data_IF_696898048560
#
_entry.id   IF_696898048560
#
_cell.length_a   1.000
_cell.length_b   1.000
_cell.length_c   1.000
_cell.angle_alpha   90.00
_cell.angle_beta   90.00
_cell.angle_gamma   90.00
#
_symmetry.space_group_name_H-M   'P 1'
#
loop_
_entity.id
_entity.type
_entity.pdbx_description
1 polymer ?
#
# COMPACT_ATOMS: atom_id res chain seq x y z
N UNK A 1 -12.47 -10.11 46.73
CA UNK A 1 -11.45 -10.30 45.64
C UNK A 1 -12.16 -11.29 44.27
N UNK A 2 -12.54 -10.99 43.19
CA UNK A 2 -12.85 -11.74 41.80
C UNK A 2 -11.72 -12.46 41.42
N UNK A 3 -12.03 -13.50 41.40
CA UNK A 3 -11.16 -14.60 40.58
C UNK A 3 -11.00 -14.54 39.52
N UNK A 4 -9.68 -13.84 38.24
CA UNK A 4 -9.76 -14.46 36.67
C UNK A 4 -9.22 -15.72 37.15
N UNK A 5 -10.29 -16.58 36.29
CA UNK A 5 -9.93 -17.98 36.03
C UNK A 5 -9.28 -18.00 34.51
N UNK A 6 -8.03 -18.10 34.08
CA UNK A 6 -7.57 -18.34 33.00
C UNK A 6 -8.14 -19.88 32.21
N UNK A 7 -8.94 -19.16 30.71
CA UNK A 7 -8.92 -20.35 29.83
C UNK A 7 -8.17 -19.84 28.78
N UNK A 8 -7.71 -21.09 28.57
CA UNK A 8 -6.50 -21.15 27.27
C UNK A 8 -6.22 -19.99 26.36
N UNK A 9 -5.23 -19.23 27.27
CA UNK A 9 -4.42 -18.49 26.94
C UNK A 9 -5.03 -17.35 26.43
N UNK A 10 -6.26 -16.87 26.28
CA UNK A 10 -6.66 -15.63 25.26
C UNK A 10 -8.02 -15.21 25.67
N UNK A 11 -8.85 -16.21 26.54
CA UNK A 11 -9.85 -16.12 27.20
C UNK A 11 -9.86 -16.19 28.51
N UNK A 12 -10.96 -15.00 29.30
CA UNK A 12 -10.90 -15.34 30.88
C UNK A 12 -12.45 -14.97 30.76
N UNK A 13 -12.85 -15.33 32.31
CA UNK A 13 -13.87 -14.99 32.65
C UNK A 13 -14.61 -14.29 33.49
N UNK A 14 -15.61 -13.32 33.84
CA UNK A 14 -15.55 -11.80 34.39
C UNK A 14 -16.84 -11.86 34.54
N UNK A 15 -17.47 -12.25 35.86
CA UNK A 15 -19.32 -11.97 36.00
C UNK A 15 -19.87 -13.45 35.35
N UNK A 16 -19.14 -14.49 35.50
CA UNK A 16 -19.98 -15.82 34.82
C UNK A 16 -19.88 -15.61 33.14
N UNK A 17 -19.76 -14.81 32.12
CA UNK A 17 -19.58 -13.99 31.30
C UNK A 17 -18.03 -14.26 30.69
N UNK A 18 -17.72 -14.64 29.37
CA UNK A 18 -16.76 -15.39 28.63
C UNK A 18 -16.41 -13.82 28.22
N UNK A 19 -15.02 -13.45 27.89
CA UNK A 19 -13.94 -12.79 27.49
C UNK A 19 -13.00 -12.63 26.52
N UNK A 20 -13.19 -12.45 25.12
CA UNK A 20 -11.64 -12.66 23.97
C UNK A 20 -10.65 -12.01 25.00
N UNK A 21 -9.53 -12.11 24.51
CA UNK A 21 -8.27 -11.35 24.84
C UNK A 21 -7.36 -12.36 23.84
N UNK A 22 -6.81 -11.07 23.07
CA UNK A 22 -5.50 -10.90 22.26
C UNK A 22 -4.85 -9.66 22.03
N UNK A 23 -3.58 -10.46 22.17
CA UNK A 23 -2.20 -9.38 21.70
C UNK A 23 -2.27 -9.06 20.84
N UNK A 24 -1.74 -7.69 20.17
CA UNK A 24 -1.99 -6.68 18.61
C UNK A 24 -0.21 -7.39 18.46
N UNK A 25 -0.08 -7.46 17.24
CA UNK A 25 0.86 -8.20 16.93
C UNK A 25 2.02 -6.63 16.59
N UNK A 26 3.27 -6.95 16.84
CA UNK A 26 4.27 -6.06 17.07
C UNK A 26 4.29 -5.04 15.93
N UNK A 27 4.37 -5.45 14.44
CA UNK A 27 4.22 -4.72 13.39
C UNK A 27 2.65 -3.76 13.10
N UNK A 28 1.56 -4.53 14.04
CA UNK A 28 0.41 -3.49 13.67
C UNK A 28 0.41 -2.73 14.82
N UNK A 29 1.25 -2.95 15.96
CA UNK A 29 0.54 -2.13 17.02
C UNK A 29 -0.03 -0.14 17.00
N UNK A 30 0.96 0.38 15.65
CA UNK A 30 0.74 1.64 15.35
C UNK A 30 -0.76 2.15 14.84
N UNK A 31 -1.73 0.82 14.49
CA UNK A 31 -2.74 0.74 13.94
C UNK A 31 -3.78 1.24 14.97
N UNK A 32 -3.57 0.84 16.49
CA UNK A 32 -4.20 0.92 17.70
C UNK A 32 -3.97 1.69 18.94
N UNK A 33 -5.07 2.17 19.59
CA UNK A 33 -4.25 2.97 20.58
C UNK A 33 -4.31 1.97 22.21
N UNK A 34 -4.48 0.72 21.78
CA UNK A 34 -3.86 -0.08 22.94
C UNK A 34 -2.93 -1.52 22.42
N UNK A 35 -2.50 -1.85 23.64
CA UNK A 35 -1.80 -3.34 22.67
C UNK A 35 -2.73 -4.59 22.85
N UNK A 36 -3.81 -4.71 23.03
CA UNK A 36 -4.70 -5.78 23.64
C UNK A 36 -5.78 -5.91 22.72
N UNK A 37 -6.77 -6.11 22.46
CA UNK A 37 -8.46 -6.41 22.10
C UNK A 37 -9.09 -7.38 23.22
N UNK A 38 -9.85 -6.70 24.07
CA UNK A 38 -10.28 -6.88 24.68
C UNK A 38 -12.15 -7.15 24.70
N UNK A 39 -12.93 -8.06 24.41
CA UNK A 39 -14.32 -7.97 24.23
C UNK A 39 -15.14 -9.25 24.89
N UNK A 40 -16.33 -8.73 25.31
CA UNK A 40 -17.00 -9.90 25.93
C UNK A 40 -17.49 -10.87 24.99
N UNK A 41 -17.69 -11.76 25.03
CA UNK A 41 -18.39 -12.74 23.97
C UNK A 41 -19.63 -12.89 24.39
N UNK A 42 -20.41 -12.40 25.30
CA UNK A 42 -21.88 -12.42 25.02
C UNK A 42 -22.23 -13.70 26.18
N UNK A 43 -21.49 -14.30 26.36
CA UNK A 43 -22.02 -16.13 26.86
C UNK A 43 -21.30 -16.50 28.00
N UNK A 44 -22.15 -17.38 28.63
CA UNK A 44 -22.07 -18.06 29.76
C UNK A 44 -21.30 -19.60 29.52
N UNK A 45 -21.77 -20.02 28.11
CA UNK A 45 -21.63 -21.76 27.69
C UNK A 45 -19.83 -21.83 27.16
N UNK A 46 -19.73 -22.31 27.79
CA UNK A 46 -17.75 -22.59 27.47
C UNK A 46 -18.34 -23.30 26.29
N UNK A 47 -18.78 -23.63 25.41
CA UNK A 47 -19.08 -24.06 24.36
C UNK A 47 -19.16 -23.03 23.25
N UNK A 48 -20.50 -21.93 23.61
CA UNK A 48 -20.57 -21.19 22.68
C UNK A 48 -19.02 -20.15 22.90
N UNK A 49 -18.70 -20.06 23.62
CA UNK A 49 -17.52 -18.84 24.03
C UNK A 49 -16.51 -19.39 22.79
N UNK A 50 -16.32 -20.93 22.86
CA UNK A 50 -15.37 -21.40 21.81
C UNK A 50 -15.38 -21.29 20.77
N UNK A 51 -16.52 -21.05 20.34
CA UNK A 51 -16.91 -21.08 18.98
C UNK A 51 -16.84 -19.49 18.44
N UNK A 52 -16.99 -18.35 19.71
CA UNK A 52 -17.30 -17.33 19.08
C UNK A 52 -16.06 -16.34 19.26
N UNK A 53 -15.11 -17.22 19.96
CA UNK A 53 -13.68 -17.28 20.24
C UNK A 53 -13.04 -17.13 18.61
N UNK A 54 -13.11 -18.78 18.25
CA UNK A 54 -12.52 -18.88 16.58
C UNK A 54 -12.76 -17.89 15.97
N UNK A 55 -14.18 -17.83 16.22
CA UNK A 55 -14.97 -16.83 14.86
C UNK A 55 -13.57 -15.41 15.21
N UNK A 56 -14.43 -14.50 16.09
CA UNK A 56 -13.54 -13.22 16.19
C UNK A 56 -11.96 -13.69 16.09
N UNK A 57 -11.46 -14.67 16.19
CA UNK A 57 -10.25 -14.49 16.07
C UNK A 57 -9.94 -14.78 14.23
N UNK A 58 -10.44 -15.59 13.82
CA UNK A 58 -10.53 -15.62 12.29
C UNK A 58 -10.90 -14.24 11.82
N UNK A 59 -11.45 -13.37 11.60
CA UNK A 59 -11.76 -12.00 11.57
C UNK A 59 -10.98 -11.27 11.78
N UNK A 60 -10.11 -11.61 12.76
CA UNK A 60 -9.08 -10.55 13.60
C UNK A 60 -7.88 -10.91 12.48
N UNK A 61 -7.65 -12.19 12.25
CA UNK A 61 -6.50 -12.43 11.47
C UNK A 61 -6.86 -11.96 9.77
N UNK A 62 -7.70 -12.25 9.27
CA UNK A 62 -7.80 -11.52 7.84
C UNK A 62 -7.86 -10.19 8.00
N UNK A 63 -8.29 -9.20 9.05
CA UNK A 63 -8.20 -8.02 8.97
C UNK A 63 -6.63 -7.60 9.11
N UNK A 64 -6.11 -8.35 9.87
CA UNK A 64 -4.72 -8.13 10.27
C UNK A 64 -3.62 -7.99 8.77
N UNK A 65 -4.31 -9.49 8.00
CA UNK A 65 -3.64 -9.31 7.03
C UNK A 65 -3.86 -8.67 5.88
N UNK A 66 -4.90 -7.85 5.75
CA UNK A 66 -5.11 -6.74 5.20
C UNK A 66 -4.81 -5.30 5.21
N UNK A 67 -4.20 -5.78 6.30
CA UNK A 67 -3.52 -4.57 6.62
C UNK A 67 -2.19 -4.52 6.45
N UNK A 68 -1.22 -5.64 6.53
CA UNK A 68 -0.22 -6.24 6.14
C UNK A 68 0.20 -5.85 4.23
N UNK A 69 -1.21 -6.40 3.84
CA UNK A 69 -0.99 -6.89 2.20
C UNK A 69 -1.20 -4.98 1.71
N UNK A 70 -1.73 -3.97 2.89
CA UNK A 70 -1.93 -2.46 2.10
C UNK A 70 -0.02 -2.02 2.66
N UNK A 71 0.57 -2.31 3.30
CA UNK A 71 1.83 -2.01 3.40
C UNK A 71 2.95 -2.60 2.59
N UNK A 72 2.77 -3.91 1.62
CA UNK A 72 3.70 -4.43 0.87
C UNK A 72 3.22 -4.07 -0.50
N UNK A 73 4.68 -3.40 -0.61
CA UNK A 73 4.60 -3.22 -2.52
C UNK A 73 4.08 -4.88 -3.68
N UNK A 74 3.55 -4.15 -4.36
CA UNK A 74 2.40 -5.22 -5.08
C UNK A 74 3.34 -6.42 -5.00
N UNK A 75 3.01 -7.72 -4.44
CA UNK A 75 3.15 -8.92 -4.10
C UNK A 75 3.60 -9.51 -5.49
N UNK A 76 4.60 -10.60 -5.20
CA UNK A 76 5.54 -10.62 -6.50
C UNK A 76 5.66 -10.14 -7.73
N UNK A 77 5.97 -8.58 -7.89
CA UNK A 77 5.94 -7.74 -8.84
C UNK A 77 6.73 -7.75 -10.25
N UNK A 78 7.49 -9.12 -9.69
CA UNK A 78 8.56 -9.34 -10.54
C UNK A 78 7.96 -10.17 -11.89
N UNK A 79 6.15 -11.09 -11.27
CA UNK A 79 5.61 -11.76 -11.98
C UNK A 79 4.58 -10.87 -13.31
N UNK A 80 4.83 -9.59 -12.98
CA UNK A 80 3.55 -8.60 -13.69
C UNK A 80 4.21 -8.74 -15.27
N UNK A 81 3.30 -8.60 -15.68
CA UNK A 81 3.71 -8.52 -17.34
C UNK A 81 3.80 -7.02 -17.16
N UNK A 82 4.52 -7.00 -17.93
CA UNK A 82 5.86 -5.70 -18.12
C UNK A 82 4.91 -4.59 -18.89
N UNK A 83 4.78 -2.86 -17.59
CA UNK A 83 3.74 -2.20 -17.95
C UNK A 83 2.78 -1.92 -16.79
N UNK A 84 2.52 -3.39 -15.97
CA UNK A 84 2.22 -2.85 -14.78
C UNK A 84 2.33 -2.35 -13.41
N UNK A 85 3.72 -1.78 -13.42
CA UNK A 85 4.73 -1.51 -12.52
C UNK A 85 4.43 0.02 -12.44
N UNK A 86 3.89 0.95 -13.44
CA UNK A 86 3.48 2.41 -13.90
C UNK A 86 3.12 2.62 -12.57
N UNK A 87 2.01 2.87 -11.59
CA UNK A 87 0.84 3.01 -10.77
C UNK A 87 1.14 2.60 -9.33
N UNK A 88 2.60 2.72 -9.01
CA UNK A 88 2.87 3.07 -7.25
C UNK A 88 3.33 4.89 -7.45
N UNK A 89 1.59 5.57 -6.54
CA UNK A 89 1.43 6.60 -6.59
C UNK A 89 2.77 7.71 -5.90
N UNK A 90 3.65 8.13 -7.40
CA UNK A 90 4.27 8.97 -7.16
C UNK A 90 3.87 10.39 -7.30
N UNK A 91 4.20 11.15 -6.07
CA UNK A 91 3.90 12.52 -6.07
C UNK A 91 4.52 13.68 -6.78
N UNK A 92 5.41 12.77 -7.56
CA UNK A 92 6.23 13.83 -8.86
C UNK A 92 5.57 14.21 -9.80
N UNK A 93 5.34 15.25 -10.75
CA UNK A 93 4.99 15.52 -11.75
C UNK A 93 4.94 14.11 -12.51
N UNK A 94 4.11 14.49 -13.55
CA UNK A 94 4.48 13.47 -15.16
C UNK A 94 5.48 14.53 -16.02
N UNK A 95 6.16 13.59 -17.03
CA UNK A 95 6.63 14.32 -18.01
C UNK A 95 6.26 15.28 -18.65
N UNK A 96 4.90 14.98 -18.50
CA UNK A 96 4.27 16.06 -19.62
C UNK A 96 4.24 17.28 -19.22
N UNK A 97 3.72 17.18 -17.58
CA UNK A 97 3.74 18.30 -16.60
C UNK A 97 5.30 19.07 -16.42
N UNK A 98 6.48 18.19 -16.31
CA UNK A 98 6.98 18.81 -16.63
C UNK A 98 7.83 19.80 -17.48
N UNK A 99 7.16 19.12 -19.22
CA UNK A 99 7.24 19.88 -20.49
C UNK A 99 6.65 21.46 -20.14
N UNK A 100 5.25 21.04 -19.87
CA UNK A 100 4.56 22.24 -19.83
C UNK A 100 5.04 22.98 -18.88
N UNK A 101 5.69 23.16 -17.78
CA UNK A 101 6.48 23.74 -16.75
C UNK A 101 7.99 24.48 -17.19
N UNK A 102 8.71 23.58 -18.08
CA UNK A 102 9.41 23.91 -18.88
C UNK A 102 9.67 25.21 -20.00
N UNK A 103 8.10 24.76 -20.30
CA UNK A 103 8.08 25.61 -21.48
C UNK A 103 7.70 26.99 -21.35
N UNK A 104 7.24 26.95 -20.37
CA UNK A 104 6.59 28.38 -19.48
C UNK A 104 7.67 28.86 -18.95
N UNK A 105 8.61 28.31 -18.27
CA UNK A 105 9.67 28.89 -17.71
C UNK A 105 10.94 29.54 -18.55
N UNK A 106 11.28 28.65 -20.02
CA UNK A 106 12.23 29.18 -20.87
C UNK A 106 11.97 29.19 -22.12
N UNK A 107 10.74 29.17 -22.36
CA UNK A 107 10.27 29.57 -23.47
C UNK A 107 9.90 31.05 -23.98
N UNK A 108 10.06 31.46 -23.05
CA UNK A 108 9.67 33.68 -23.15
C UNK A 108 10.82 33.86 -24.03
N UNK A 109 10.52 34.49 -25.04
CA UNK A 109 11.60 35.05 -26.25
C UNK A 109 12.12 33.82 -27.13
N UNK A 110 11.61 33.15 -27.34
CA UNK A 110 12.35 31.89 -27.92
C UNK A 110 11.33 31.65 -28.85
N UNK A 111 11.90 31.29 -30.13
CA UNK A 111 10.72 30.88 -31.41
C UNK A 111 9.93 29.48 -31.40
N UNK A 112 9.13 29.34 -32.53
CA UNK A 112 8.32 28.48 -32.32
C UNK A 112 8.83 27.06 -32.68
N UNK A 113 10.15 27.00 -33.08
CA UNK A 113 10.39 26.04 -33.55
C UNK A 113 11.31 25.50 -32.27
N UNK A 114 11.63 26.46 -31.14
CA UNK A 114 11.78 25.73 -29.92
C UNK A 114 10.86 24.76 -28.93
N UNK A 115 9.48 25.37 -29.08
CA UNK A 115 8.12 24.54 -28.72
C UNK A 115 8.09 23.23 -29.32
N UNK A 116 8.18 23.40 -30.44
CA UNK A 116 8.29 22.12 -31.78
C UNK A 116 9.23 21.32 -31.37
N UNK A 117 10.01 21.42 -31.32
CA UNK A 117 11.47 20.55 -30.86
C UNK A 117 11.03 20.08 -29.53
N UNK A 118 10.67 20.71 -28.47
CA UNK A 118 10.75 19.80 -27.57
C UNK A 118 9.55 19.65 -26.98
N UNK A 119 8.70 19.53 -27.53
CA UNK A 119 7.19 18.62 -27.68
C UNK A 119 7.36 17.56 -28.60
N UNK A 120 8.42 17.74 -29.64
CA UNK A 120 8.03 16.30 -30.21
C UNK A 120 9.81 15.50 -29.62
N UNK A 121 10.81 16.08 -29.20
CA UNK A 121 11.74 15.09 -28.02
C UNK A 121 10.90 14.50 -26.71
N UNK A 122 9.52 14.96 -26.60
CA UNK A 122 9.11 14.09 -24.97
C UNK A 122 8.35 12.93 -26.07
N UNK A 123 7.45 13.56 -26.58
CA UNK A 123 6.14 12.80 -27.70
C UNK A 123 7.25 11.32 -28.15
N UNK A 124 8.46 11.13 -28.35
CA UNK A 124 9.43 10.57 -28.94
C UNK A 124 9.23 9.74 -27.14
N UNK A 125 9.41 10.26 -26.52
CA UNK A 125 10.13 9.18 -25.16
C UNK A 125 8.49 8.67 -24.49
N UNK A 126 7.77 9.64 -24.88
CA UNK A 126 6.32 8.92 -24.81
C UNK A 126 5.73 7.72 -25.14
N UNK A 127 6.10 7.97 -26.49
CA UNK A 127 6.12 6.79 -27.80
C UNK A 127 6.80 5.77 -27.18
N UNK A 128 8.25 6.01 -26.70
CA UNK A 128 8.84 4.63 -26.49
C UNK A 128 8.66 3.86 -25.10
N UNK A 129 8.24 4.78 -23.66
CA UNK A 129 8.61 4.21 -22.36
C UNK A 129 7.05 4.63 -22.01
N UNK A 130 6.44 5.02 -22.81
CA UNK A 130 5.19 5.88 -21.80
C UNK A 130 5.26 6.79 -20.86
N UNK A 131 3.91 7.61 -20.46
CA UNK A 131 4.16 8.65 -19.77
C UNK A 131 4.40 8.55 -18.28
N UNK A 132 5.15 7.97 -17.28
CA UNK A 132 5.53 8.20 -16.24
C UNK A 132 6.31 9.60 -15.35
N UNK A 133 6.07 9.52 -13.96
CA UNK A 133 6.47 10.58 -13.29
C UNK A 133 8.21 10.58 -13.15
N UNK A 134 9.09 11.68 -13.03
CA UNK A 134 10.50 12.39 -12.99
C UNK A 134 10.82 10.55 -12.29
N UNK A 135 10.71 10.60 -11.66
CA UNK A 135 11.60 9.38 -10.62
C UNK A 135 11.37 8.14 -11.25
N UNK A 136 10.66 7.66 -12.08
CA UNK A 136 10.52 6.28 -13.00
C UNK A 136 11.29 6.03 -13.66
N UNK A 137 12.06 6.99 -14.56
CA UNK A 137 12.66 7.44 -15.72
C UNK A 137 14.17 6.46 -14.86
N UNK A 138 14.65 5.27 -15.13
CA UNK A 138 16.10 4.79 -15.00
C UNK A 138 17.28 5.47 -16.30
N UNK A 139 17.95 5.03 -15.85
CA UNK A 139 18.93 4.51 -16.30
C UNK A 139 19.16 3.74 -17.74
N UNK A 140 18.21 2.40 -17.36
CA UNK A 140 18.59 1.77 -18.53
C UNK A 140 16.80 2.16 -19.48
N UNK A 141 15.85 2.71 -19.54
CA UNK A 141 14.91 3.47 -19.97
C UNK A 141 15.62 4.11 -20.98
N UNK A 142 16.94 5.29 -20.80
CA UNK A 142 17.39 6.11 -21.57
C UNK A 142 18.67 5.25 -22.66
N UNK A 143 18.93 4.10 -21.98
CA UNK A 143 19.23 3.17 -23.19
C UNK A 143 18.36 2.19 -24.06
N UNK A 144 17.28 2.51 -23.31
CA UNK A 144 16.21 1.83 -23.93
C UNK A 144 16.00 2.80 -25.15
N UNK A 145 15.39 3.93 -24.61
CA UNK A 145 15.32 5.14 -25.71
C UNK A 145 16.67 5.70 -26.85
N UNK A 146 17.88 5.59 -26.59
CA UNK A 146 18.76 6.07 -27.87
C UNK A 146 18.39 4.55 -28.58
N UNK A 147 18.26 3.24 -27.87
CA UNK A 147 18.24 1.84 -29.15
C UNK A 147 17.33 2.12 -29.93
N UNK A 148 16.14 2.32 -29.40
CA UNK A 148 15.09 3.17 -30.60
C UNK A 148 15.19 3.89 -31.68
N UNK A 149 16.28 5.02 -31.59
CA UNK A 149 16.09 5.86 -32.88
C UNK A 149 17.26 5.04 -33.99
N UNK A 150 17.60 3.71 -33.56
CA UNK A 150 18.80 3.50 -34.36
C UNK A 150 17.96 2.44 -35.53
#
# INVERSE_FOLDING_TARGET
>A
MWYTQKYSQHTYIKRDVYYFSRVIPSDLKHHYSKPRIIQSLKTKSAHRATVAFKMLSAKLDDYWLGLRLKQIDVPASHLLVSGATVNLESNLPTIDDALETYLNAKGRGKSDLFFSHTRWSIKYLTDCLGCGSLDQYTSADAAQLRDWFV
#
